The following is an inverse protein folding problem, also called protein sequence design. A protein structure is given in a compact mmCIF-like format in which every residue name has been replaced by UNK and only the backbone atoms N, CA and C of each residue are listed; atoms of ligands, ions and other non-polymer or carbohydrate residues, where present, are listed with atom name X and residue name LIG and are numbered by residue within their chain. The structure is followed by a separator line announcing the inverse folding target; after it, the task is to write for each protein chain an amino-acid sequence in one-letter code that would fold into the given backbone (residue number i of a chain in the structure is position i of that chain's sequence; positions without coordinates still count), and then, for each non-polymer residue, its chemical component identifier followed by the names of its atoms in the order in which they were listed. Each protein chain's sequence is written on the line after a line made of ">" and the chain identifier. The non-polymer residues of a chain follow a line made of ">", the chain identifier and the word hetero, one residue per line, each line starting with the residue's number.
data_IF_850769951705
#
_entry.id   IF_850769951705
#
_cell.length_a   1.000
_cell.length_b   1.000
_cell.length_c   1.000
_cell.angle_alpha   90.00
_cell.angle_beta   90.00
_cell.angle_gamma   90.00
#
_symmetry.space_group_name_H-M   'P 1'
#
loop_
_entity.id
_entity.type
_entity.pdbx_description
1 polymer ?
#
# COMPACT_ATOMS: atom_id res chain seq x y z
N UNK A 1 -0.97 -8.59 -5.61
CA UNK A 1 -2.13 -9.02 -4.37
C UNK A 1 -2.17 -9.61 -3.64
N UNK A 2 -2.68 -9.18 -2.21
CA UNK A 2 -2.41 -9.38 -0.90
C UNK A 2 -2.94 -11.48 -0.97
N UNK A 3 -2.10 -11.84 0.43
CA UNK A 3 -2.14 -12.99 0.51
C UNK A 3 -3.43 -13.25 0.91
N UNK A 4 -4.72 -12.52 1.19
CA UNK A 4 -5.55 -13.05 2.05
C UNK A 4 -6.95 -12.42 1.05
N UNK A 5 -6.21 -12.57 -0.31
CA UNK A 5 -7.29 -12.11 -1.59
C UNK A 5 -8.18 -13.42 -1.99
N UNK A 6 -9.58 -13.24 -1.56
CA UNK A 6 -10.15 -14.32 -2.46
C UNK A 6 -10.95 -14.19 -3.92
N UNK A 7 -10.83 -15.34 -4.79
CA UNK A 7 -11.98 -14.45 -6.07
C UNK A 7 -13.54 -15.19 -6.00
N UNK A 8 -13.95 -14.53 -6.17
CA UNK A 8 -15.50 -14.73 -5.75
C UNK A 8 -16.28 -14.83 -7.24
N UNK A 9 -15.48 -14.42 -8.06
CA UNK A 9 -16.40 -14.55 -9.98
C UNK A 9 -15.11 -14.65 -10.74
N UNK A 10 -15.47 -14.73 -11.88
CA UNK A 10 -14.71 -15.33 -13.36
C UNK A 10 -14.55 -13.65 -13.82
N UNK A 11 -13.09 -13.22 -13.75
CA UNK A 11 -12.72 -11.95 -13.92
C UNK A 11 -11.90 -11.78 -15.38
N UNK A 12 -12.37 -11.27 -16.48
CA UNK A 12 -11.90 -10.78 -17.78
C UNK A 12 -10.72 -10.10 -17.90
N UNK A 13 -9.76 -10.53 -18.78
CA UNK A 13 -8.46 -9.79 -18.72
C UNK A 13 -8.94 -8.29 -19.31
N UNK A 14 -9.95 -8.40 -19.91
CA UNK A 14 -10.54 -6.99 -20.50
C UNK A 14 -11.32 -5.77 -18.79
N UNK A 15 -11.84 -6.72 -18.19
CA UNK A 15 -11.84 -5.88 -17.42
C UNK A 15 -10.97 -5.65 -16.54
N UNK A 16 -10.07 -6.37 -16.20
CA UNK A 16 -8.95 -6.11 -15.36
C UNK A 16 -7.49 -5.48 -15.61
N UNK A 17 -6.94 -5.85 -16.78
CA UNK A 17 -6.14 -5.91 -16.95
C UNK A 17 -6.15 -4.29 -17.43
N UNK A 18 -4.71 -3.46 -17.62
CA UNK A 18 -4.64 -1.83 -17.72
C UNK A 18 -4.84 -2.03 -19.86
N UNK A 19 -4.60 -0.99 -20.14
CA UNK A 19 -4.89 -0.72 -21.76
C UNK A 19 -3.78 -0.15 -22.40
N UNK A 20 -3.33 0.00 -23.42
CA UNK A 20 -1.63 0.63 -24.24
C UNK A 20 -1.64 2.06 -22.86
N UNK A 21 -2.83 2.58 -23.01
CA UNK A 21 -2.57 3.88 -22.94
C UNK A 21 -2.28 4.15 -20.88
N UNK A 22 -2.79 2.82 -20.45
CA UNK A 22 -2.78 2.65 -18.94
C UNK A 22 -1.47 2.75 -18.35
N UNK A 23 -1.08 1.53 -18.95
CA UNK A 23 0.46 0.60 -18.31
C UNK A 23 -0.34 -0.41 -17.21
N UNK A 24 -0.24 0.55 -15.79
CA UNK A 24 -0.69 0.31 -14.68
C UNK A 24 -2.33 -0.18 -14.36
N UNK A 25 -2.64 -0.86 -13.05
CA UNK A 25 -4.27 -1.55 -12.88
C UNK A 25 -3.84 -0.77 -11.52
N UNK A 26 -4.95 -0.21 -11.38
CA UNK A 26 -4.81 0.27 -8.99
C UNK A 26 -5.87 0.08 -8.70
N UNK A 27 -6.27 -0.40 -7.44
CA UNK A 27 -7.33 -0.24 -6.58
C UNK A 27 -7.77 1.19 -6.01
N UNK A 28 -8.42 1.42 -6.27
CA UNK A 28 -8.91 2.75 -5.53
C UNK A 28 -9.75 2.63 -4.28
N UNK A 29 -9.37 3.36 -2.91
CA UNK A 29 -9.85 3.26 -1.63
C UNK A 29 -11.28 4.17 -1.82
N UNK A 30 -12.28 3.51 -1.85
CA UNK A 30 -13.72 4.05 -2.07
C UNK A 30 -13.96 4.83 -0.55
N UNK A 31 -13.47 4.73 -0.19
CA UNK A 31 -13.91 5.34 1.35
C UNK A 31 -13.21 6.79 0.97
N UNK A 32 -12.74 7.44 0.00
CA UNK A 32 -11.93 8.88 -0.24
C UNK A 32 -12.72 9.24 -1.32
N UNK A 33 -13.15 8.62 -2.25
CA UNK A 33 -13.76 9.13 -3.06
C UNK A 33 -14.68 10.17 -3.35
N UNK A 34 -15.24 10.36 -2.00
CA UNK A 34 -16.04 11.72 -2.05
C UNK A 34 -15.72 12.20 -1.09
N UNK A 35 -14.35 12.09 -0.21
CA UNK A 35 -14.38 13.34 0.40
C UNK A 35 -13.29 14.17 0.34
N UNK A 36 -12.79 15.51 0.89
CA UNK A 36 -12.16 16.36 0.45
C UNK A 36 -10.19 16.16 0.48
N UNK A 37 -9.83 16.33 -0.29
CA UNK A 37 -8.10 15.74 -0.32
C UNK A 37 -7.77 16.19 0.64
N UNK A 38 -7.68 16.81 1.45
CA UNK A 38 -6.67 17.10 2.76
C UNK A 38 -7.27 15.61 3.99
N UNK A 39 -8.39 15.35 3.24
CA UNK A 39 -8.88 13.52 4.55
C UNK A 39 -8.02 12.73 3.67
N UNK A 40 -7.68 12.88 2.33
CA UNK A 40 -7.08 11.26 2.06
C UNK A 40 -5.44 11.53 2.76
N UNK A 41 -5.35 10.05 3.20
CA UNK A 41 -4.22 9.59 3.79
C UNK A 41 -3.11 9.24 3.52
N UNK A 42 -2.76 10.25 2.07
CA UNK A 42 -1.07 10.72 1.98
C UNK A 42 -0.52 11.14 2.99
N UNK A 43 1.14 10.93 2.63
CA UNK A 43 2.17 11.44 3.31
C UNK A 43 2.34 12.82 3.53
N UNK A 44 2.13 13.42 4.49
CA UNK A 44 2.08 14.83 4.65
C UNK A 44 3.31 15.94 5.02
N UNK A 45 4.49 14.90 5.65
CA UNK A 45 5.27 15.39 6.18
C UNK A 45 6.28 15.50 4.45
N UNK A 46 6.77 16.93 4.85
CA UNK A 46 7.69 16.70 3.86
C UNK A 46 9.02 16.70 3.39
N UNK A 47 9.67 16.31 4.75
CA UNK A 47 11.11 15.55 4.84
C UNK A 47 11.04 14.03 4.22
N UNK A 48 9.74 13.32 3.81
CA UNK A 48 9.46 11.86 3.30
C UNK A 48 9.12 12.31 1.76
N UNK A 49 10.04 10.93 1.33
CA UNK A 49 10.15 11.23 -0.45
C UNK A 49 8.65 10.80 -1.09
N UNK A 50 7.71 10.23 0.26
CA UNK A 50 6.17 9.87 -0.11
C UNK A 50 5.52 11.26 -0.30
N UNK A 51 6.05 12.37 0.42
CA UNK A 51 5.28 13.84 0.50
C UNK A 51 4.36 14.12 -0.98
N UNK A 52 2.93 14.16 -0.14
CA UNK A 52 2.33 14.42 -1.15
C UNK A 52 1.46 15.79 -0.93
N UNK A 53 1.40 17.24 -1.17
CA UNK A 53 0.70 18.37 -1.16
C UNK A 53 -0.70 18.50 -0.89
N UNK A 54 -1.30 19.14 0.11
CA UNK A 54 -2.54 18.62 0.85
C UNK A 54 -3.43 19.14 -0.68
N UNK A 55 -3.34 20.14 -1.83
CA UNK A 55 -4.32 20.40 -2.98
C UNK A 55 -3.65 19.87 -4.04
N UNK A 56 -2.92 18.54 -4.06
CA UNK A 56 -2.60 17.74 -4.70
C UNK A 56 -3.60 16.36 -4.84
N UNK A 57 -3.26 15.47 -5.79
CA UNK A 57 -4.11 14.21 -6.00
C UNK A 57 -5.36 14.05 -6.31
N UNK A 58 -5.73 12.89 -6.78
CA UNK A 58 -6.92 12.64 -7.20
C UNK A 58 -7.67 11.33 -6.56
N UNK A 59 -6.81 10.49 -6.64
CA UNK A 59 -7.43 9.22 -6.35
C UNK A 59 -6.19 8.61 -4.89
N UNK A 60 -6.85 7.77 -4.18
CA UNK A 60 -5.88 7.25 -3.49
C UNK A 60 -6.14 5.33 -3.20
N UNK A 61 -4.84 5.32 -3.84
CA UNK A 61 -4.89 3.97 -3.98
C UNK A 61 -4.01 2.69 -2.91
N UNK A 62 -5.19 1.76 -2.85
CA UNK A 62 -4.56 0.62 -1.66
C UNK A 62 -3.68 -0.08 -2.17
N UNK A 63 -2.54 -0.31 -0.94
CA UNK A 63 -1.64 -1.19 -1.64
C UNK A 63 -2.27 -2.93 -1.33
N UNK A 64 -3.40 -2.95 -1.34
CA UNK A 64 -4.29 -4.12 -1.87
C UNK A 64 -3.76 -5.15 -3.11
N UNK A 65 -4.14 -4.25 -4.09
CA UNK A 65 -3.91 -4.37 -5.19
C UNK A 65 -3.19 -3.51 -6.51
N UNK A 66 -1.99 -4.18 -6.60
CA UNK A 66 -1.89 -3.51 -8.34
C UNK A 66 -0.97 -3.94 -9.29
N UNK A 67 -0.94 -3.61 -10.14
CA UNK A 67 -0.56 -4.72 -11.50
C UNK A 67 -0.42 -3.72 -12.57
N UNK A 68 -0.09 -4.62 -13.53
CA UNK A 68 0.08 -4.04 -15.09
C UNK A 68 1.16 -4.41 -15.88
N UNK A 69 1.65 -4.29 -17.10
CA UNK A 69 2.44 -4.63 -17.80
C UNK A 69 4.29 -3.99 -17.34
N UNK A 70 4.75 -5.37 -17.43
CA UNK A 70 5.97 -5.59 -16.72
C UNK A 70 6.82 -4.72 -16.55
N UNK A 71 7.23 -4.04 -17.41
CA UNK A 71 7.86 -3.03 -17.39
C UNK A 71 7.69 -1.73 -16.48
N UNK A 72 6.27 -1.33 -17.05
CA UNK A 72 5.83 -0.29 -16.08
C UNK A 72 5.77 -0.69 -14.41
N UNK A 73 5.43 -2.06 -14.00
CA UNK A 73 5.35 -2.55 -12.83
C UNK A 73 6.55 -2.56 -12.29
N UNK A 74 7.54 -3.04 -12.86
CA UNK A 74 9.41 -3.14 -12.44
C UNK A 74 9.63 -1.87 -12.31
N UNK A 75 9.41 -0.76 -13.09
CA UNK A 75 9.65 0.96 -12.70
C UNK A 75 9.13 1.35 -11.08
N UNK A 76 7.90 0.46 -11.49
CA UNK A 76 7.18 1.32 -10.28
C UNK A 76 7.61 0.26 -8.65
N UNK A 77 8.09 -0.38 -8.81
CA UNK A 77 8.72 -1.44 -7.68
C UNK A 77 10.24 -0.56 -7.22
N UNK A 78 11.60 -0.58 -8.53
CA UNK A 78 12.55 0.28 -8.29
C UNK A 78 12.03 1.79 -7.78
N UNK A 79 11.30 2.45 -8.24
CA UNK A 79 11.35 3.83 -7.52
C UNK A 79 10.64 3.85 -6.18
N UNK A 80 9.87 2.80 -5.75
CA UNK A 80 8.79 2.83 -4.24
C UNK A 80 10.07 2.31 -3.66
N UNK A 81 10.69 1.93 -4.13
CA UNK A 81 12.12 0.74 -3.14
C UNK A 81 13.10 1.71 -2.82
N UNK A 82 13.92 3.01 -4.07
CA UNK A 82 14.50 3.83 -4.33
C UNK A 82 14.00 4.90 -2.82
N UNK A 83 12.74 5.24 -2.92
CA UNK A 83 11.65 6.13 -1.74
C UNK A 83 12.57 5.56 -0.70
N UNK A 84 11.52 4.87 -0.48
CA UNK A 84 11.56 3.91 0.53
C UNK A 84 13.25 3.62 1.58
N UNK A 85 14.41 3.47 0.42
CA UNK A 85 15.38 3.64 1.07
C UNK A 85 15.81 4.63 1.72
N UNK A 86 15.84 5.92 0.79
CA UNK A 86 16.53 7.20 1.16
C UNK A 86 15.60 7.72 2.23
N UNK A 87 14.69 7.32 2.69
CA UNK A 87 13.87 7.59 3.94
C UNK A 87 14.17 6.71 4.86
N UNK A 88 14.69 6.01 5.11
CA UNK A 88 15.39 4.72 6.00
C UNK A 88 16.66 5.45 6.54
N UNK A 89 17.20 5.80 5.35
CA UNK A 89 18.83 6.39 5.61
C UNK A 89 18.48 7.58 6.61
N UNK A 90 17.73 8.64 6.49
CA UNK A 90 17.14 9.65 6.81
C UNK A 90 16.50 9.25 8.55
N UNK A 91 16.16 7.64 8.82
CA UNK A 91 15.08 7.34 10.22
C UNK A 91 13.80 7.89 9.70
N UNK A 92 13.36 8.13 8.71
CA UNK A 92 11.95 8.40 8.08
C UNK A 92 11.09 6.75 8.10
N UNK A 93 10.10 6.69 8.33
CA UNK A 93 9.15 5.68 7.52
C UNK A 93 7.68 6.31 7.31
N UNK A 94 6.97 6.56 6.46
CA UNK A 94 6.30 6.63 5.59
C UNK A 94 4.86 5.74 6.78
N UNK A 95 4.29 7.04 6.82
CA UNK A 95 2.63 7.13 7.70
C UNK A 95 1.72 5.33 7.35
N UNK A 96 1.77 5.07 5.94
CA UNK A 96 0.94 4.26 5.80
C UNK A 96 2.04 3.33 4.65
N UNK A 97 3.58 2.96 5.02
CA UNK A 97 4.68 2.14 4.63
C UNK A 97 4.69 2.27 3.15
N UNK A 98 4.62 0.96 2.80
CA UNK A 98 4.35 0.86 1.06
C UNK A 98 3.15 1.81 -0.08
N UNK A 99 2.33 1.58 1.01
CA UNK A 99 0.96 2.42 0.06
C UNK A 99 1.66 3.87 0.25
N UNK A 100 2.24 4.29 1.10
CA UNK A 100 2.46 5.93 0.87
C UNK A 100 2.90 6.01 -0.47
N UNK A 101 4.32 5.64 -0.74
CA UNK A 101 5.15 5.70 -1.69
C UNK A 101 4.16 5.16 -3.08
N UNK A 102 3.80 4.21 -2.98
CA UNK A 102 2.71 3.63 -4.04
C UNK A 102 1.93 4.96 -4.49
N UNK A 103 1.17 5.86 -3.53
CA UNK A 103 0.24 6.86 -3.61
C UNK A 103 1.38 7.76 -4.17
N UNK A 104 2.43 8.06 -4.14
CA UNK A 104 3.45 8.90 -4.23
C UNK A 104 4.01 8.70 -5.76
N UNK A 105 4.27 7.15 -6.47
CA UNK A 105 4.42 7.56 -7.42
C UNK A 105 3.44 7.35 -8.33
N UNK A 106 2.04 7.15 -8.60
CA UNK A 106 1.04 6.99 -8.93
C UNK A 106 0.58 8.16 -9.14
N UNK A 107 0.87 9.56 -8.77
CA UNK A 107 0.39 11.05 -8.23
C UNK A 107 -0.07 11.27 -9.84
N UNK A 108 0.51 11.15 -10.35
CA UNK A 108 0.92 12.32 -11.62
C UNK A 108 0.54 10.71 -13.01
N UNK A 109 0.28 9.96 -12.86
CA UNK A 109 0.11 8.99 -14.26
C UNK A 109 -1.48 7.99 -14.30
N UNK A 110 -1.65 8.26 -15.74
CA UNK A 110 -2.68 7.50 -16.07
C UNK A 110 -2.84 5.74 -15.81
N UNK A 111 -4.01 5.70 -14.63
CA UNK A 111 -3.90 4.31 -14.76
C UNK A 111 -5.04 3.99 -15.08
N UNK A 112 -5.18 2.35 -15.05
CA UNK A 112 -6.92 1.98 -14.92
C UNK A 112 -7.20 1.75 -13.74
N UNK A 113 -8.15 2.35 -13.10
CA UNK A 113 -8.61 2.57 -12.29
C UNK A 113 -9.66 1.48 -11.63
N UNK A 114 -9.72 0.27 -11.01
CA UNK A 114 -10.74 -0.61 -10.85
C UNK A 114 -11.66 0.17 -9.23
N UNK A 115 -12.79 -0.59 -9.22
CA UNK A 115 -13.88 0.05 -8.53
C UNK A 115 -13.41 -1.21 -6.86
N UNK A 116 -13.72 -0.59 -6.23
CA UNK A 116 -13.94 -2.06 -4.56
C UNK A 116 -14.96 -3.62 -5.07
N UNK A 117 -15.54 -3.45 -6.23
CA UNK A 117 -15.78 -4.93 -6.16
C UNK A 117 -14.26 -5.75 -6.78
N UNK A 118 -13.46 -5.50 -7.42
CA UNK A 118 -12.37 -5.70 -7.69
C UNK A 118 -11.33 -5.79 -6.45
N UNK A 119 -11.20 -5.92 -5.07
CA UNK A 119 -11.02 -5.80 -3.81
C UNK A 119 -11.36 -4.92 -3.01
N UNK A 120 -12.30 -5.26 -1.79
CA UNK A 120 -12.55 -4.78 -0.60
C UNK A 120 -12.77 -5.49 0.62
N UNK A 121 -12.86 -5.73 1.85
CA UNK A 121 -13.37 -5.89 3.18
C UNK A 121 -14.04 -7.23 3.16
N UNK A 122 -13.87 -7.76 3.42
CA UNK A 122 -14.79 -9.32 3.35
C UNK A 122 -16.65 -8.56 4.15
N UNK A 123 -16.49 -8.09 5.02
CA UNK A 123 -17.35 -7.32 5.88
C UNK A 123 -18.60 -6.05 5.28
N UNK A 124 -17.83 -5.85 4.01
CA UNK A 124 -18.52 -4.85 3.54
C UNK A 124 -19.38 -5.48 2.25
N UNK A 125 -21.19 -5.33 3.03
CA UNK A 125 -21.91 -6.16 2.41
C UNK A 125 -22.77 -4.99 1.20
N UNK A 126 -22.16 -3.68 0.94
CA UNK A 126 -22.55 -2.49 0.28
C UNK A 126 -22.46 -3.04 -1.33
N UNK A 127 -23.46 -2.44 -1.81
CA UNK A 127 -23.24 -2.50 -3.68
C UNK A 127 -22.21 -1.96 -4.02
N UNK A 128 -21.33 -2.21 -5.28
CA UNK A 128 -21.76 -3.49 -6.13
C UNK A 128 -21.49 -4.82 -5.54
N UNK A 129 -21.93 -5.87 -5.78
CA UNK A 129 -21.41 -7.56 -5.61
C UNK A 129 -19.78 -7.40 -5.61
N UNK A 130 -19.14 -8.10 -4.78
CA UNK A 130 -18.10 -7.73 -5.27
C UNK A 130 -17.57 -9.33 -6.04
N UNK A 131 -16.64 -9.02 -7.10
CA UNK A 131 -15.47 -10.01 -7.54
C UNK A 131 -14.35 -10.32 -6.75
N UNK A 132 -13.77 -9.70 -6.04
CA UNK A 132 -12.63 -9.68 -5.13
C UNK A 132 -13.35 -9.28 -3.65
N UNK A 133 -12.75 -10.45 -2.82
CA UNK A 133 -12.37 -9.89 -1.70
C UNK A 133 -10.90 -10.04 -0.64
N UNK A 134 -11.12 -9.14 0.26
CA UNK A 134 -9.75 -9.17 1.47
C UNK A 134 -10.54 -10.06 2.66
N UNK A 135 -10.28 -11.19 2.79
CA UNK A 135 -10.26 -12.17 4.12
C UNK A 135 -10.02 -11.44 5.47
N UNK A 136 -10.43 -11.45 6.21
CA UNK A 136 -10.04 -11.27 7.86
C UNK A 136 -9.22 -11.83 8.23
N UNK A 137 -7.46 -11.58 8.24
CA UNK A 137 -6.19 -12.38 8.04
C UNK A 137 -6.59 -12.88 10.04
N UNK A 138 -7.20 -12.49 10.90
CA UNK A 138 -7.66 -12.96 11.96
C UNK A 138 -8.39 -14.13 11.79
N UNK A 139 -9.15 -14.37 11.00
CA UNK A 139 -9.78 -15.31 10.76
C UNK A 139 -8.93 -16.36 10.38
N UNK A 140 -8.27 -16.09 9.07
CA UNK A 140 -7.37 -17.19 8.64
C UNK A 140 -6.41 -17.57 9.51
N UNK A 141 -5.38 -17.05 9.95
CA UNK A 141 -4.17 -17.33 10.47
C UNK A 141 -4.56 -17.54 12.29
N UNK A 142 -5.80 -16.89 13.15
CA UNK A 142 -6.30 -16.71 14.16
C UNK A 142 -5.45 -15.35 14.60
N UNK A 143 -6.26 -14.85 15.61
CA UNK A 143 -5.77 -13.70 16.08
C UNK A 143 -4.61 -14.03 17.31
N UNK A 144 -4.54 -14.41 17.73
CA UNK A 144 -3.36 -14.83 18.78
C UNK A 144 -1.83 -15.04 18.00
N UNK A 145 -2.41 -15.98 16.79
CA UNK A 145 -0.76 -15.65 16.28
C UNK A 145 -0.52 -14.54 15.06
N UNK A 146 -1.36 -13.38 14.82
CA UNK A 146 -1.20 -12.41 14.51
C UNK A 146 -0.78 -11.36 15.50
N UNK A 147 -1.44 -11.60 16.51
CA UNK A 147 -0.68 -10.92 18.12
C UNK A 147 0.61 -11.40 18.10
N UNK A 148 1.14 -12.58 18.24
CA UNK A 148 2.31 -13.31 18.36
C UNK A 148 3.56 -12.69 17.78
N UNK A 149 3.35 -12.53 16.37
CA UNK A 149 3.79 -12.13 15.07
C UNK A 149 4.38 -10.36 15.19
N UNK A 150 3.21 -9.52 15.78
CA UNK A 150 3.64 -8.57 16.34
C UNK A 150 4.60 -7.81 17.52
N UNK A 151 4.13 -8.69 18.25
CA UNK A 151 4.79 -9.07 19.63
C UNK A 151 6.78 -9.46 19.15
N UNK A 152 6.67 -10.16 18.54
CA UNK A 152 8.13 -10.81 17.69
C UNK A 152 8.60 -10.05 17.04
N UNK A 153 7.92 -9.57 15.97
CA UNK A 153 8.92 -7.91 15.51
C UNK A 153 8.97 -6.74 16.13
N UNK A 154 7.80 -6.23 17.23
CA UNK A 154 8.51 -5.34 18.49
C UNK A 154 9.44 -5.63 19.29
N UNK A 155 9.56 -6.73 19.65
CA UNK A 155 10.93 -7.28 19.70
C UNK A 155 12.60 -7.23 19.18
N UNK A 156 12.33 -7.48 18.22
CA UNK A 156 13.17 -7.30 16.93
C UNK A 156 13.76 -6.49 16.99
N UNK A 157 13.35 -4.90 16.52
CA UNK A 157 13.58 -3.65 16.78
C UNK A 157 13.66 -2.93 18.12
N UNK A 158 13.45 -3.79 19.06
CA UNK A 158 14.02 -3.54 20.42
C UNK A 158 15.37 -3.85 20.69
N UNK A 159 15.96 -5.25 20.39
CA UNK A 159 17.05 -5.73 20.60
C UNK A 159 17.72 -4.84 19.03
N UNK A 160 17.49 -4.70 18.02
CA UNK A 160 18.31 -4.03 16.75
C UNK A 160 18.49 -2.44 17.62
N UNK A 161 17.73 -1.84 18.15
CA UNK A 161 18.01 -0.46 18.86
C UNK A 161 19.30 -0.44 20.07
N UNK A 162 18.81 -1.54 21.10
CA UNK A 162 20.01 -2.12 22.02
C UNK A 162 20.90 -1.97 21.60
N UNK A 163 21.56 -2.91 20.26
CA UNK A 163 22.62 -3.18 19.23
C UNK A 163 23.51 -2.07 18.85
N UNK A 164 22.63 -1.70 18.28
CA UNK A 164 23.09 0.01 17.74
C UNK A 164 23.28 1.01 19.27
N UNK A 165 22.80 1.16 20.02
CA UNK A 165 23.67 1.95 21.27
C UNK A 165 24.81 1.31 21.61
N UNK A 166 24.82 0.21 22.44
CA UNK A 166 25.97 -0.66 22.64
C UNK A 166 27.07 -0.30 21.53
N UNK A 167 27.05 -0.46 20.11
CA UNK A 167 27.93 -0.06 18.95
C UNK A 167 28.56 1.26 19.13
N UNK A 168 27.80 2.37 19.51
CA UNK A 168 28.07 3.80 19.30
C UNK A 168 28.69 3.66 20.50
N UNK A 169 28.28 3.15 21.92
CA UNK A 169 29.23 3.40 23.27
C UNK A 169 30.38 2.80 23.28
N UNK A 170 30.77 1.61 22.47
CA UNK A 170 31.97 0.99 22.54
C UNK A 170 33.12 1.86 21.24
N UNK A 171 32.50 2.66 20.85
CA UNK A 171 33.46 2.90 19.47
C UNK A 171 33.92 4.56 20.09
N UNK A 172 33.46 5.02 21.36
CA UNK A 172 34.15 5.80 21.64
C UNK A 172 35.26 5.22 22.80
#
# INVERSE_FOLDING_TARGET
>A
FNGNTEFLQIITPEEFLPTEKEALTGLEWHTYRNKPLRKYHYERRKNSQAYIPYNSGEHYYQGGLIGGESKAYIELLEQCSLMTETDLKRNITARWHDESYLNKYLLDKQIKILSTEYGRPQEWTVPPTPKIIFRDKNTILGASYICSLKKRNRLKLISKAIRNILNKLLKR
#
